data_IF_033491884338
#
_entry.id   IF_033491884338
#
_cell.length_a   1.000
_cell.length_b   1.000
_cell.length_c   1.000
_cell.angle_alpha   90.00
_cell.angle_beta   90.00
_cell.angle_gamma   90.00
#
_symmetry.space_group_name_H-M   'P 1'
#
loop_
_entity.id
_entity.type
_entity.pdbx_description
1 polymer ?
#
# COMPACT_ATOMS: atom_id res chain seq x y z
N UNK A 1 -7.66 -31.51 -39.23
CA UNK A 1 -8.23 -30.37 -39.74
C UNK A 1 -7.47 -29.65 -38.77
N UNK A 2 -6.53 -28.50 -39.17
CA UNK A 2 -5.73 -27.88 -37.92
C UNK A 2 -6.99 -27.09 -37.03
N UNK A 3 -6.88 -26.83 -35.66
CA UNK A 3 -8.07 -26.04 -34.84
C UNK A 3 -7.83 -24.38 -35.58
N UNK A 4 -9.08 -23.98 -36.06
CA UNK A 4 -9.10 -22.60 -35.99
C UNK A 4 -8.95 -22.38 -34.57
N UNK A 5 -7.54 -20.84 -34.96
CA UNK A 5 -7.16 -20.48 -33.85
C UNK A 5 -8.19 -19.11 -33.23
N UNK A 6 -8.22 -19.47 -31.90
CA UNK A 6 -9.07 -18.65 -31.29
C UNK A 6 -8.80 -17.00 -31.46
N UNK A 7 -9.97 -16.12 -31.89
CA UNK A 7 -9.21 -14.76 -32.58
C UNK A 7 -8.99 -14.31 -31.81
N UNK A 8 -9.00 -14.17 -30.68
CA UNK A 8 -8.53 -13.52 -28.86
C UNK A 8 -7.05 -14.00 -29.03
N UNK A 9 -6.77 -15.14 -29.28
CA UNK A 9 -5.50 -15.18 -29.10
C UNK A 9 -4.61 -15.00 -30.07
N UNK A 10 -5.02 -14.96 -31.14
CA UNK A 10 -4.10 -13.89 -32.15
C UNK A 10 -3.92 -12.47 -32.05
N UNK A 11 -5.08 -11.81 -31.82
CA UNK A 11 -5.57 -10.57 -31.45
C UNK A 11 -4.06 -10.13 -30.14
N UNK A 12 -4.02 -11.00 -28.88
CA UNK A 12 -3.71 -10.82 -28.46
C UNK A 12 -1.75 -11.10 -28.50
N UNK A 13 -1.36 -11.99 -29.35
CA UNK A 13 -0.11 -12.32 -29.89
C UNK A 13 0.16 -11.20 -30.62
N UNK A 14 -0.82 -10.95 -31.38
CA UNK A 14 -0.08 -9.80 -32.83
C UNK A 14 -0.15 -8.02 -31.64
N UNK A 15 -0.57 -7.55 -30.56
CA UNK A 15 -0.88 -6.68 -29.71
C UNK A 15 1.20 -6.98 -29.07
N UNK A 16 0.96 -8.41 -28.34
CA UNK A 16 2.99 -8.37 -27.69
C UNK A 16 4.12 -8.71 -28.74
N UNK A 17 3.56 -8.38 -29.84
CA UNK A 17 4.77 -8.57 -31.06
C UNK A 17 4.95 -7.08 -31.31
N UNK A 18 4.50 -6.18 -30.39
CA UNK A 18 4.52 -4.65 -30.77
C UNK A 18 6.25 -4.19 -30.17
N UNK A 19 6.82 -3.84 -30.70
CA UNK A 19 7.92 -3.51 -30.18
C UNK A 19 7.84 -2.11 -29.94
N UNK A 20 7.57 -1.26 -30.77
CA UNK A 20 7.39 -0.03 -30.86
C UNK A 20 5.75 0.46 -31.52
N UNK A 21 4.81 1.24 -29.85
CA UNK A 21 3.75 1.50 -30.62
C UNK A 21 3.29 2.59 -30.86
N UNK A 22 4.35 3.39 -30.88
CA UNK A 22 4.41 4.84 -31.34
C UNK A 22 4.15 4.85 -32.84
N UNK A 23 4.26 3.82 -33.88
CA UNK A 23 4.26 3.61 -35.35
C UNK A 23 2.75 3.73 -35.68
N UNK A 24 2.34 4.49 -36.78
CA UNK A 24 1.33 4.07 -37.36
C UNK A 24 0.69 2.86 -37.27
N UNK A 25 0.97 1.66 -37.68
CA UNK A 25 0.52 0.61 -37.81
C UNK A 25 0.54 0.13 -36.55
N UNK A 26 1.34 -0.06 -35.63
CA UNK A 26 1.28 -0.05 -34.38
C UNK A 26 -0.15 0.41 -33.71
N UNK A 27 -0.03 1.64 -33.84
CA UNK A 27 -1.30 2.79 -33.34
C UNK A 27 -2.50 2.03 -34.19
N UNK A 28 -2.97 1.66 -35.51
CA UNK A 28 -4.06 1.39 -35.96
C UNK A 28 -3.95 -0.13 -35.26
N UNK A 29 -3.57 -0.81 -35.08
CA UNK A 29 -3.45 -2.26 -34.14
C UNK A 29 -4.64 -2.34 -32.92
N UNK A 30 -3.59 -1.43 -32.15
CA UNK A 30 -4.33 -1.30 -30.91
C UNK A 30 -5.31 -0.20 -30.98
N UNK A 31 -5.56 0.66 -31.52
CA UNK A 31 -6.74 1.21 -31.58
C UNK A 31 -8.18 0.35 -32.28
N UNK A 32 -7.90 -0.69 -33.18
CA UNK A 32 -8.50 -1.03 -33.47
C UNK A 32 -8.72 -2.67 -32.39
N UNK A 33 -7.91 -2.64 -31.33
CA UNK A 33 -7.97 -3.82 -30.05
C UNK A 33 -9.37 -2.97 -29.31
N UNK A 34 -8.86 -1.46 -28.85
CA UNK A 34 -9.57 -0.86 -28.16
C UNK A 34 -11.33 -1.28 -28.71
N UNK A 35 -11.59 -0.65 -29.66
CA UNK A 35 -12.57 -0.54 -30.51
C UNK A 35 -13.29 -2.36 -30.38
N UNK A 36 -12.69 -3.26 -29.82
CA UNK A 36 -13.33 -4.61 -30.03
C UNK A 36 -13.99 -5.25 -28.48
N UNK A 37 -14.55 -6.31 -28.96
CA UNK A 37 -15.74 -6.67 -27.97
C UNK A 37 -14.91 -7.56 -26.47
N UNK A 38 -13.38 -7.80 -27.03
CA UNK A 38 -12.78 -8.46 -26.06
C UNK A 38 -12.18 -7.47 -24.84
N UNK A 39 -12.82 -8.22 -23.81
CA UNK A 39 -12.09 -7.27 -22.28
C UNK A 39 -10.56 -7.28 -22.27
N UNK A 40 -10.10 -8.66 -22.57
CA UNK A 40 -8.54 -9.18 -22.42
C UNK A 40 -7.72 -8.42 -23.85
N UNK A 41 -8.27 -8.00 -24.72
CA UNK A 41 -7.67 -7.20 -25.84
C UNK A 41 -7.57 -5.89 -25.69
N UNK A 42 -8.19 -5.35 -25.19
CA UNK A 42 -8.91 -3.93 -24.75
C UNK A 42 -7.92 -4.03 -23.77
N UNK A 43 -7.43 -4.76 -22.76
CA UNK A 43 -6.83 -4.50 -21.44
C UNK A 43 -5.37 -4.17 -22.07
N UNK A 44 -5.01 -5.16 -22.55
CA UNK A 44 -2.96 -5.56 -23.35
C UNK A 44 -3.47 -4.40 -24.23
N UNK A 45 -4.28 -3.46 -25.13
CA UNK A 45 -4.10 -2.61 -25.67
C UNK A 45 -3.85 -1.32 -24.44
N UNK A 46 -4.50 -1.42 -23.72
CA UNK A 46 -4.55 -0.10 -22.69
C UNK A 46 -2.90 -0.16 -21.97
N UNK A 47 -2.42 -0.69 -21.52
CA UNK A 47 -0.92 -1.20 -21.15
C UNK A 47 -0.15 -0.79 -22.31
N UNK A 48 -0.36 -1.23 -23.41
CA UNK A 48 0.73 -0.62 -23.95
C UNK A 48 0.50 0.62 -24.57
N UNK A 49 -0.48 1.31 -24.46
CA UNK A 49 -0.38 2.92 -24.46
C UNK A 49 -0.07 3.45 -23.34
N UNK A 50 -0.13 2.69 -22.15
CA UNK A 50 0.62 3.92 -20.63
C UNK A 50 1.75 3.35 -20.62
N UNK A 51 2.32 2.04 -20.90
CA UNK A 51 3.90 2.07 -21.41
C UNK A 51 4.53 3.10 -21.52
N UNK A 52 4.03 3.95 -23.02
CA UNK A 52 4.64 4.67 -23.73
C UNK A 52 4.61 5.67 -23.70
N UNK A 53 3.53 6.79 -23.06
CA UNK A 53 2.99 8.09 -22.35
C UNK A 53 2.21 8.44 -23.56
N UNK A 54 1.97 7.75 -24.19
CA UNK A 54 0.59 8.21 -25.87
C UNK A 54 -0.40 9.05 -25.41
N UNK A 55 -0.61 9.90 -24.67
CA UNK A 55 -1.43 10.72 -24.19
C UNK A 55 -2.55 11.03 -25.01
N UNK A 56 -2.09 10.90 -26.96
CA UNK A 56 -3.32 11.45 -27.51
C UNK A 56 -3.97 9.86 -27.80
N UNK A 57 -4.11 9.07 -27.60
CA UNK A 57 -4.77 8.23 -26.76
C UNK A 57 -5.92 8.22 -25.75
N UNK A 58 -5.77 9.06 -25.43
CA UNK A 58 -6.95 9.40 -24.26
C UNK A 58 -8.26 9.57 -24.52
N UNK A 59 -8.44 9.94 -25.61
CA UNK A 59 -10.18 9.71 -26.19
C UNK A 59 -10.53 8.29 -26.59
N UNK A 60 -9.75 7.68 -27.30
CA UNK A 60 -9.88 6.11 -27.52
C UNK A 60 -10.46 5.25 -26.04
N UNK A 61 -9.35 5.49 -24.97
CA UNK A 61 -9.05 4.57 -24.02
C UNK A 61 -10.66 5.64 -23.18
N UNK A 62 -11.16 6.65 -23.22
CA UNK A 62 -12.85 7.21 -22.82
C UNK A 62 -13.58 6.03 -23.27
N UNK A 63 -13.49 6.50 -24.68
CA UNK A 63 -14.72 5.93 -25.38
C UNK A 63 -14.32 4.16 -25.26
N UNK A 64 -13.50 3.56 -24.74
CA UNK A 64 -13.27 1.77 -24.54
C UNK A 64 -13.98 1.71 -23.12
N UNK A 65 -13.72 2.57 -22.13
CA UNK A 65 -14.06 2.22 -21.14
C UNK A 65 -15.68 2.87 -20.67
N UNK A 66 -16.56 3.85 -21.40
CA UNK A 66 -17.66 3.86 -21.81
C UNK A 66 -18.47 2.53 -22.18
N UNK A 67 -17.72 1.86 -23.07
CA UNK A 67 -18.19 0.60 -24.16
C UNK A 67 -18.04 -0.64 -23.11
N UNK A 68 -17.41 -0.58 -22.11
CA UNK A 68 -17.08 -1.67 -20.93
C UNK A 68 -18.19 -1.81 -20.14
N UNK A 69 -19.01 -0.29 -19.72
CA UNK A 69 -19.24 0.06 -18.54
C UNK A 69 -21.15 -0.73 -19.52
N UNK A 70 -21.32 -1.35 -20.59
CA UNK A 70 -22.18 -1.60 -21.32
C UNK A 70 -22.49 -3.19 -21.16
N UNK A 71 -23.42 -3.94 -21.15
CA UNK A 71 -23.37 -5.39 -20.61
C UNK A 71 -22.27 -5.97 -19.98
N UNK A 72 -21.59 -5.43 -18.72
CA UNK A 72 -20.35 -5.33 -18.38
C UNK A 72 -19.67 -6.82 -18.03
N UNK A 73 -20.71 -8.16 -17.38
CA UNK A 73 -20.17 -9.13 -17.42
C UNK A 73 -20.26 -10.04 -18.22
N UNK A 74 -20.67 -9.65 -19.48
CA UNK A 74 -20.75 -10.33 -20.59
C UNK A 74 -18.90 -9.80 -21.65
N UNK A 75 -18.68 -8.65 -21.29
CA UNK A 75 -17.67 -7.71 -22.16
C UNK A 75 -16.67 -7.87 -21.35
N UNK A 76 -16.72 -7.59 -19.87
CA UNK A 76 -15.54 -7.38 -19.09
C UNK A 76 -15.42 -8.25 -17.80
N UNK A 77 -15.67 -9.40 -18.23
CA UNK A 77 -15.82 -10.17 -17.18
C UNK A 77 -14.52 -9.68 -15.44
N UNK A 78 -14.75 -9.42 -14.86
CA UNK A 78 -13.63 -9.05 -13.38
C UNK A 78 -13.25 -7.96 -13.60
N UNK A 79 -13.62 -7.12 -14.86
CA UNK A 79 -13.12 -5.71 -14.92
C UNK A 79 -12.06 -5.74 -15.47
N UNK A 80 -11.30 -6.56 -16.09
CA UNK A 80 -9.93 -6.55 -16.67
C UNK A 80 -9.68 -5.30 -17.66
N UNK A 81 -10.77 -5.13 -18.58
CA UNK A 81 -10.36 -3.84 -19.29
C UNK A 81 -10.41 -2.84 -18.88
N UNK A 82 -11.64 -2.42 -18.24
CA UNK A 82 -12.15 -1.10 -17.16
C UNK A 82 -10.60 -1.12 -16.41
N UNK A 83 -10.19 -1.85 -15.64
CA UNK A 83 -8.94 -1.72 -14.39
C UNK A 83 -7.71 -1.03 -15.35
N UNK A 84 -7.38 -2.06 -16.64
CA UNK A 84 -5.88 -1.77 -17.35
C UNK A 84 -6.52 -0.51 -18.03
N UNK A 85 -7.69 -0.02 -18.14
CA UNK A 85 -8.16 1.49 -18.57
C UNK A 85 -8.03 2.94 -17.96
N UNK A 86 -8.16 2.39 -16.91
CA UNK A 86 -8.25 3.10 -16.12
C UNK A 86 -6.76 3.66 -15.11
N UNK A 87 -6.18 2.58 -15.28
CA UNK A 87 -4.88 2.96 -14.95
C UNK A 87 -3.82 3.34 -15.96
N UNK A 88 -3.99 3.12 -16.88
CA UNK A 88 -3.67 3.89 -18.25
C UNK A 88 -4.28 5.43 -18.27
N UNK A 89 -5.03 5.96 -18.08
CA UNK A 89 -5.75 6.60 -17.73
C UNK A 89 -4.99 7.93 -16.41
N UNK A 90 -4.43 7.11 -15.46
CA UNK A 90 -4.09 7.72 -14.42
C UNK A 90 -2.63 7.49 -14.85
N UNK A 91 -1.93 6.89 -15.14
CA UNK A 91 -0.75 6.83 -15.62
C UNK A 91 -0.15 7.57 -16.97
N UNK A 92 -1.07 8.51 -17.12
CA UNK A 92 -1.02 9.34 -18.58
C UNK A 92 -1.74 10.94 -17.81
N UNK A 93 -1.75 10.59 -16.76
CA UNK A 93 -2.06 12.42 -15.91
C UNK A 93 -3.30 13.07 -16.21
N UNK A 94 -4.32 11.86 -16.50
CA UNK A 94 -5.49 12.78 -16.88
C UNK A 94 -6.23 13.77 -16.18
N UNK A 95 -5.98 14.67 -16.09
CA UNK A 95 -6.82 15.62 -15.60
C UNK A 95 -7.93 15.90 -15.00
N UNK A 96 -9.07 15.38 -15.69
CA UNK A 96 -10.47 15.16 -15.89
C UNK A 96 -10.62 14.00 -14.42
N UNK A 97 -11.29 14.57 -13.35
CA UNK A 97 -11.69 13.41 -12.16
C UNK A 97 -13.09 12.31 -12.07
N UNK A 98 -13.90 12.79 -13.71
CA UNK A 98 -14.91 11.88 -13.86
C UNK A 98 -14.91 10.69 -14.22
N UNK A 99 -13.72 10.20 -14.53
CA UNK A 99 -13.26 8.58 -14.95
C UNK A 99 -13.28 7.99 -13.94
N UNK A 100 -12.77 8.72 -12.96
CA UNK A 100 -12.43 7.81 -11.45
C UNK A 100 -13.03 8.16 -10.69
N UNK A 101 -14.31 9.22 -10.37
CA UNK A 101 -14.93 9.55 -9.71
C UNK A 101 -16.01 8.29 -9.51
N UNK A 102 -16.70 8.61 -11.52
CA UNK A 102 -17.44 7.25 -11.81
C UNK A 102 -17.03 5.49 -11.76
N UNK A 103 -15.64 5.38 -11.76
CA UNK A 103 -15.28 3.90 -11.16
C UNK A 103 -14.79 3.95 -9.44
N UNK A 104 -14.59 5.31 -8.99
CA UNK A 104 -14.71 5.27 -7.16
C UNK A 104 -15.61 4.53 -6.34
N UNK A 105 -17.34 4.59 -7.34
CA UNK A 105 -18.45 3.41 -6.75
C UNK A 105 -18.77 2.83 -7.23
N UNK A 106 -18.63 1.92 -8.40
CA UNK A 106 -18.51 0.98 -9.44
C UNK A 106 -18.82 -0.13 -8.34
N UNK A 107 -19.93 -0.65 -8.97
CA UNK A 107 -20.02 -2.23 -8.90
C UNK A 107 -20.14 -2.98 -9.40
N UNK A 108 -19.81 -4.59 -9.77
CA UNK A 108 -20.13 -5.00 -10.89
C UNK A 108 -20.54 -6.76 -10.27
N UNK A 109 -21.59 -7.00 -10.16
CA UNK A 109 -21.86 -8.28 -9.61
C UNK A 109 -22.27 -9.47 -10.64
N UNK A 110 -21.20 -10.27 -10.48
CA UNK A 110 -21.10 -11.44 -11.34
C UNK A 110 -21.46 -12.36 -10.52
N UNK A 111 -22.30 -13.58 -11.14
CA UNK A 111 -22.68 -14.75 -11.01
C UNK A 111 -21.30 -15.63 -10.11
N UNK A 112 -21.84 -16.27 -8.91
CA UNK A 112 -20.94 -16.77 -8.19
C UNK A 112 -21.52 -17.84 -7.68
N UNK A 113 -20.55 -18.95 -6.85
CA UNK A 113 -21.14 -19.87 -6.15
C UNK A 113 -21.59 -19.30 -4.92
N UNK A 114 -23.19 -19.00 -4.70
CA UNK A 114 -23.75 -18.47 -3.42
C UNK A 114 -24.19 -16.88 -4.00
N UNK A 115 -23.89 -15.56 -3.07
CA UNK A 115 -24.81 -14.62 -3.72
C UNK A 115 -23.65 -14.34 -4.62
N UNK A 116 -24.29 -12.97 -5.81
CA UNK A 116 -23.24 -12.19 -6.26
C UNK A 116 -21.84 -11.85 -5.60
N UNK A 117 -20.94 -12.10 -6.45
CA UNK A 117 -19.57 -11.35 -6.21
C UNK A 117 -19.13 -9.84 -7.09
N UNK A 118 -19.04 -8.99 -6.12
CA UNK A 118 -18.56 -7.56 -6.69
C UNK A 118 -16.95 -7.61 -7.00
N UNK A 119 -16.82 -7.86 -8.27
CA UNK A 119 -15.43 -7.92 -9.54
C UNK A 119 -14.94 -6.18 -9.53
N UNK A 120 -15.57 -5.22 -9.25
CA UNK A 120 -15.23 -3.80 -8.92
C UNK A 120 -14.36 -3.14 -8.03
N UNK A 121 -14.26 -4.43 -6.43
CA UNK A 121 -12.94 -4.28 -6.00
C UNK A 121 -11.55 -3.58 -6.04
N UNK A 122 -11.26 -4.25 -7.06
CA UNK A 122 -10.16 -3.93 -7.62
C UNK A 122 -10.05 -2.30 -8.46
N UNK A 123 -11.52 -2.09 -9.40
CA UNK A 123 -11.22 -0.83 -10.01
C UNK A 123 -11.29 0.19 -9.06
N UNK A 124 -12.48 0.15 -8.32
CA UNK A 124 -12.30 1.05 -7.02
C UNK A 124 -11.23 1.57 -6.14
N UNK A 125 -10.33 0.31 -5.84
CA UNK A 125 -9.10 1.21 -5.24
C UNK A 125 -8.20 1.54 -6.44
N UNK A 126 -8.14 0.83 -7.26
CA UNK A 126 -7.22 2.18 -8.40
C UNK A 126 -7.79 3.46 -8.95
N UNK A 127 -9.06 3.76 -8.99
CA UNK A 127 -9.54 4.78 -8.48
C UNK A 127 -9.57 5.52 -7.41
N UNK A 128 -9.30 5.12 -6.48
CA UNK A 128 -8.67 6.00 -4.94
C UNK A 128 -7.56 6.54 -4.88
N UNK A 129 -6.53 5.97 -5.91
CA UNK A 129 -5.68 5.97 -6.19
C UNK A 129 -5.26 7.23 -7.01
N UNK A 130 -6.09 7.38 -8.18
CA UNK A 130 -5.73 7.65 -9.20
C UNK A 130 -6.80 9.27 -8.53
N UNK A 131 -7.61 9.14 -7.77
CA UNK A 131 -8.14 10.73 -6.89
C UNK A 131 -7.14 11.15 -6.15
N UNK A 132 -6.16 10.00 -5.35
CA UNK A 132 -4.70 10.84 -5.05
C UNK A 132 -4.46 12.21 -5.64
N UNK A 133 -3.97 11.74 -7.19
CA UNK A 133 -3.26 12.13 -7.96
C UNK A 133 -4.47 13.81 -8.37
N UNK A 134 -5.61 13.63 -8.47
CA UNK A 134 -6.09 14.57 -8.99
C UNK A 134 -6.89 15.69 -7.49
N UNK A 135 -6.20 17.28 -8.08
CA UNK A 135 -6.75 18.04 -6.62
C UNK A 135 -7.73 18.44 -6.75
N UNK A 136 -9.19 18.27 -7.26
CA UNK A 136 -10.31 18.69 -7.02
C UNK A 136 -11.00 18.31 -5.54
N UNK A 137 -11.97 19.21 -5.50
CA UNK A 137 -13.37 18.88 -3.97
C UNK A 137 -13.61 17.57 -4.04
N UNK A 138 -14.55 17.10 -5.03
CA UNK A 138 -14.93 15.86 -5.80
C UNK A 138 -13.62 14.74 -5.49
N UNK A 139 -12.89 14.60 -6.04
CA UNK A 139 -12.01 13.85 -5.54
C UNK A 139 -11.40 14.08 -3.88
N UNK A 140 -11.51 14.71 -3.38
CA UNK A 140 -10.90 14.23 -1.83
C UNK A 140 -12.45 13.64 -0.98
N UNK A 141 -13.60 14.45 -1.63
CA UNK A 141 -14.77 13.97 -0.80
C UNK A 141 -15.19 12.47 -1.21
N UNK A 142 -14.57 12.02 -2.58
CA UNK A 142 -14.92 10.49 -3.43
C UNK A 142 -13.56 9.84 -2.35
N UNK A 143 -12.38 10.58 -1.95
CA UNK A 143 -11.55 9.49 -1.10
C UNK A 143 -11.61 9.44 0.36
N UNK A 144 -12.98 10.30 1.04
CA UNK A 144 -13.03 10.31 2.42
C UNK A 144 -13.88 8.85 1.92
N UNK A 145 -15.21 9.03 1.17
CA UNK A 145 -16.37 7.91 1.17
C UNK A 145 -15.17 6.64 0.82
N UNK A 146 -14.07 6.58 0.16
CA UNK A 146 -13.40 5.45 0.20
C UNK A 146 -12.47 4.94 1.22
N UNK A 147 -12.51 5.82 2.14
CA UNK A 147 -11.88 4.73 3.42
C UNK A 147 -13.51 4.07 4.53
N UNK A 148 -14.32 4.20 4.06
CA UNK A 148 -15.37 3.28 4.43
C UNK A 148 -16.13 2.62 3.42
N UNK A 149 -14.76 2.45 2.45
CA UNK A 149 -15.31 0.88 1.69
C UNK A 149 -15.47 -0.06 2.33
N UNK A 150 -16.32 -1.05 1.84
CA UNK A 150 -16.93 -2.50 2.37
C UNK A 150 -15.65 -2.99 2.02
N UNK A 151 -14.55 -3.27 1.19
CA UNK A 151 -13.48 -4.04 1.10
C UNK A 151 -12.30 -3.55 1.25
N UNK A 152 -11.34 -3.88 2.82
CA UNK A 152 -10.42 -3.21 2.94
C UNK A 152 -9.44 -2.86 1.67
N UNK A 153 -9.29 -3.40 0.89
CA UNK A 153 -8.24 -2.98 0.43
C UNK A 153 -8.63 -1.80 -0.77
N UNK A 154 -10.11 -1.15 -0.80
CA UNK A 154 -10.43 0.24 -1.06
C UNK A 154 -9.85 1.16 -0.10
N UNK A 155 -10.39 0.87 1.65
CA UNK A 155 -10.11 1.31 2.25
C UNK A 155 -8.19 2.09 2.73
N UNK A 156 -7.51 1.12 2.40
CA UNK A 156 -6.11 1.19 2.23
C UNK A 156 -5.19 1.97 1.46
N UNK A 157 -6.34 2.15 -0.08
CA UNK A 157 -6.05 1.99 -0.84
C UNK A 157 -6.50 4.25 -1.12
N UNK A 158 -7.17 3.92 -0.12
CA UNK A 158 -7.70 5.40 -0.41
C UNK A 158 -7.28 6.08 1.01
N UNK A 159 -6.36 5.23 1.83
CA UNK A 159 -5.31 5.99 3.01
C UNK A 159 -4.19 6.14 2.34
N UNK A 160 -3.62 5.51 1.67
CA UNK A 160 -2.22 5.79 0.62
C UNK A 160 -2.39 6.99 -0.02
N UNK A 161 -3.51 7.02 -1.00
CA UNK A 161 -3.80 8.06 -1.87
C UNK A 161 -4.01 9.43 -1.08
N UNK A 162 -4.91 9.57 0.06
CA UNK A 162 -4.60 10.78 1.09
C UNK A 162 -3.14 11.02 1.75
N UNK A 163 -2.47 10.16 1.77
CA UNK A 163 -1.11 10.55 2.46
C UNK A 163 -0.22 11.15 1.23
N UNK A 164 0.02 10.30 -0.25
CA UNK A 164 0.62 11.10 -1.02
C UNK A 164 -0.35 12.19 -1.86
N UNK A 165 -1.62 12.39 -1.78
CA UNK A 165 -2.08 13.85 -1.55
C UNK A 165 -1.84 14.51 -0.90
N UNK A 166 -1.61 14.82 0.23
CA UNK A 166 -1.50 15.64 1.60
C UNK A 166 -2.46 16.71 1.65
N UNK A 167 -1.94 17.57 2.58
CA UNK A 167 -2.71 18.68 3.03
C UNK A 167 -3.50 18.23 4.12
N UNK A 168 -3.76 19.44 4.65
CA UNK A 168 -5.01 19.45 6.10
C UNK A 168 -5.85 18.63 6.49
N UNK A 169 -6.70 18.64 5.21
CA UNK A 169 -7.83 17.70 5.05
C UNK A 169 -7.60 16.22 4.74
N UNK A 170 -6.91 16.21 3.99
CA UNK A 170 -6.37 14.49 4.01
C UNK A 170 -5.87 13.89 5.22
N UNK A 171 -5.12 14.74 6.14
CA UNK A 171 -4.87 14.41 7.80
C UNK A 171 -5.77 14.50 8.36
N UNK A 172 -6.93 15.82 8.36
CA UNK A 172 -8.24 15.18 9.28
C UNK A 172 -8.74 13.79 8.62
N UNK A 173 -9.33 13.68 7.25
CA UNK A 173 -9.75 12.59 7.03
C UNK A 173 -9.38 10.93 7.48
N UNK A 174 -8.06 11.34 7.62
CA UNK A 174 -6.85 9.99 8.17
C UNK A 174 -7.51 9.76 10.03
N UNK A 175 -7.34 11.02 10.23
CA UNK A 175 -7.46 10.91 11.60
C UNK A 175 -8.56 10.76 12.22
N UNK A 176 -9.57 11.07 11.61
CA UNK A 176 -11.26 11.31 11.68
C UNK A 176 -10.97 9.22 11.06
N UNK A 177 -10.86 8.85 10.57
CA UNK A 177 -10.45 7.08 10.34
C UNK A 177 -9.95 6.08 11.36
N UNK A 178 -8.79 6.86 11.62
CA UNK A 178 -8.29 6.59 12.86
C UNK A 178 -8.95 6.35 14.16
N UNK A 179 -9.39 6.86 14.24
CA UNK A 179 -10.32 7.54 15.91
C UNK A 179 -11.95 6.46 15.44
N UNK A 180 -12.15 6.48 14.27
CA UNK A 180 -13.28 5.61 13.97
C UNK A 180 -12.83 4.13 14.34
N UNK A 181 -11.78 3.42 13.76
CA UNK A 181 -11.23 1.90 13.98
C UNK A 181 -11.75 1.24 12.53
N UNK A 182 -10.99 0.56 12.09
CA UNK A 182 -11.69 -0.41 11.29
C UNK A 182 -11.10 -1.84 11.66
N UNK A 183 -12.09 -2.55 11.31
CA UNK A 183 -12.59 -4.42 11.60
C UNK A 183 -11.39 -4.92 11.02
N UNK A 184 -10.67 -4.62 9.92
CA UNK A 184 -9.58 -4.71 9.06
C UNK A 184 -8.45 -4.07 9.86
N UNK A 185 -7.34 -5.41 10.15
CA UNK A 185 -6.67 -4.56 11.03
C UNK A 185 -5.15 -3.96 9.90
N UNK A 186 -4.80 -4.52 8.60
CA UNK A 186 -4.64 -3.73 7.87
C UNK A 186 -4.84 -2.47 7.16
N UNK A 187 -5.81 -1.92 6.90
CA UNK A 187 -6.65 -0.87 6.52
C UNK A 187 -6.50 -0.07 7.47
N UNK A 188 -6.96 -0.41 8.84
CA UNK A 188 -6.56 -0.06 10.02
C UNK A 188 -5.06 0.78 10.14
N UNK A 189 -4.06 0.08 10.27
CA UNK A 189 -2.28 0.27 9.90
C UNK A 189 -2.04 1.36 9.01
N UNK A 190 -2.27 1.23 7.82
CA UNK A 190 -2.46 1.74 6.88
C UNK A 190 -2.64 3.03 7.02
N UNK A 191 -4.45 3.36 7.90
CA UNK A 191 -4.69 4.67 8.07
C UNK A 191 -3.67 5.31 8.94
N UNK A 192 -2.92 4.51 10.05
CA UNK A 192 -2.30 5.03 11.06
C UNK A 192 -1.22 5.68 10.54
N UNK A 193 -0.49 4.53 10.01
CA UNK A 193 1.03 4.76 9.05
C UNK A 193 1.17 6.07 8.09
N UNK A 194 -0.04 5.86 7.37
CA UNK A 194 -0.36 7.64 6.00
C UNK A 194 -0.57 8.45 7.22
N UNK A 195 -1.24 8.64 8.59
CA UNK A 195 -1.63 9.98 9.39
C UNK A 195 0.08 10.36 9.65
N UNK A 196 0.49 9.56 10.39
CA UNK A 196 2.07 9.83 10.88
C UNK A 196 2.85 9.73 9.64
N UNK A 197 2.94 9.76 8.43
CA UNK A 197 3.75 10.68 7.26
C UNK A 197 3.37 11.57 7.03
N UNK A 198 1.86 11.31 6.69
CA UNK A 198 1.86 12.75 6.29
C UNK A 198 1.33 13.94 6.95
N UNK A 199 1.44 13.88 8.64
CA UNK A 199 1.08 14.80 9.25
C UNK A 199 2.00 14.25 11.23
N UNK A 200 2.66 14.45 10.82
CA UNK A 200 3.88 13.79 12.39
C UNK A 200 3.52 13.94 13.41
N UNK A 201 3.33 15.27 13.93
CA UNK A 201 3.58 15.93 15.43
C UNK A 201 1.88 15.02 15.48
N UNK A 202 0.86 15.55 14.55
CA UNK A 202 -0.70 14.79 14.77
C UNK A 202 -0.85 13.68 15.45
N UNK A 203 -0.17 12.70 13.97
CA UNK A 203 0.01 11.59 14.01
C UNK A 203 0.72 10.73 15.13
N UNK A 204 1.82 11.32 15.66
CA UNK A 204 2.11 10.58 16.84
C UNK A 204 1.43 10.97 18.50
N UNK A 205 1.11 12.46 18.15
CA UNK A 205 0.12 13.10 19.50
C UNK A 205 -1.16 11.55 19.97
N UNK A 206 -1.91 10.91 18.57
CA UNK A 206 -2.67 10.60 18.12
C UNK A 206 -2.72 9.26 18.65
N UNK A 207 -1.74 8.58 17.85
CA UNK A 207 -0.94 7.02 18.09
C UNK A 207 -0.34 6.80 19.35
N UNK A 208 0.78 7.61 19.75
CA UNK A 208 1.27 7.40 21.68
C UNK A 208 -0.05 7.31 22.43
N UNK A 209 -0.65 7.47 22.39
CA UNK A 209 -1.75 6.87 23.90
C UNK A 209 -2.22 5.48 23.65
N UNK A 210 -2.02 4.83 22.16
CA UNK A 210 -2.67 3.65 21.94
C UNK A 210 -1.65 2.83 22.27
N UNK A 211 -0.35 2.81 21.85
CA UNK A 211 0.33 1.90 22.79
C UNK A 211 0.54 1.43 24.30
N UNK A 212 -0.67 1.98 25.20
CA UNK A 212 -1.54 1.65 26.41
C UNK A 212 -3.22 0.97 26.05
N UNK A 213 -3.34 1.07 24.89
CA UNK A 213 -4.84 0.39 24.57
C UNK A 213 -5.01 -0.54 25.26
N UNK A 214 -6.15 -0.94 25.61
CA UNK A 214 -5.87 -2.72 26.38
C UNK A 214 -6.44 -3.48 25.24
N UNK A 215 -6.93 -3.49 23.44
CA UNK A 215 -6.76 -4.23 22.82
C UNK A 215 -4.92 -4.28 22.12
N UNK A 216 -4.49 -5.93 22.22
CA UNK A 216 -3.26 -5.78 21.89
C UNK A 216 -3.33 -5.19 20.07
N UNK A 217 -3.91 -5.90 19.27
CA UNK A 217 -4.03 -5.30 17.99
C UNK A 217 -3.53 -3.72 17.79
N UNK A 218 -4.79 -2.83 18.46
CA UNK A 218 -4.47 -1.20 18.87
C UNK A 218 -2.96 -0.97 19.16
N UNK A 219 -2.43 -1.70 20.05
CA UNK A 219 -1.05 -1.80 20.46
C UNK A 219 0.04 -1.93 19.72
N UNK A 220 -0.11 -3.26 19.14
CA UNK A 220 0.88 -3.50 17.85
C UNK A 220 0.67 -2.26 16.32
N UNK A 221 -0.20 -1.94 15.96
CA UNK A 221 -0.49 -1.32 15.18
C UNK A 221 -0.15 -0.09 15.67
N UNK A 222 -0.03 0.61 16.63
CA UNK A 222 0.66 2.12 17.13
C UNK A 222 1.85 1.48 16.86
N UNK A 223 2.71 0.89 18.12
CA UNK A 223 3.88 0.16 17.79
C UNK A 223 4.44 0.06 16.31
N UNK A 224 3.68 -0.36 15.54
CA UNK A 224 4.44 -0.57 13.79
C UNK A 224 4.18 0.85 13.65
N UNK A 225 3.72 1.72 13.42
CA UNK A 225 3.35 2.68 12.55
C UNK A 225 3.96 4.08 13.32
N UNK A 226 3.99 3.69 14.60
CA UNK A 226 5.27 4.47 15.36
C UNK A 226 6.69 4.64 15.04
N UNK A 227 6.84 3.18 15.10
CA UNK A 227 8.25 2.18 14.57
C UNK A 227 8.32 3.27 13.12
N UNK A 228 7.98 2.75 12.00
CA UNK A 228 8.56 3.01 10.41
C UNK A 228 8.46 5.00 10.19
N UNK A 229 8.27 5.67 11.50
CA UNK A 229 8.01 6.90 11.00
C UNK A 229 9.01 7.91 11.01
N UNK A 230 10.24 7.50 11.55
CA UNK A 230 11.46 8.13 12.23
C UNK A 230 11.25 8.92 12.68
N UNK A 231 10.43 9.41 13.27
CA UNK A 231 10.31 10.30 14.09
C UNK A 231 10.83 10.79 15.54
N UNK A 232 11.54 11.84 15.80
CA UNK A 232 11.99 11.72 17.68
C UNK A 232 11.30 11.46 18.36
N UNK A 233 9.89 11.94 18.16
CA UNK A 233 9.01 12.23 19.42
C UNK A 233 8.34 10.42 19.35
N UNK A 234 8.09 9.86 17.93
CA UNK A 234 7.47 8.41 18.15
C UNK A 234 8.57 8.19 18.72
N UNK A 235 9.86 7.92 18.46
CA UNK A 235 10.47 7.01 19.51
C UNK A 235 10.76 7.36 20.66
N UNK A 236 10.69 8.66 21.17
CA UNK A 236 10.33 8.83 22.70
C UNK A 236 9.39 8.24 23.38
N UNK A 237 8.35 8.54 22.57
CA UNK A 237 6.96 7.39 23.20
C UNK A 237 7.18 6.18 22.91
N UNK A 238 7.86 5.18 22.21
CA UNK A 238 8.33 3.89 22.28
C UNK A 238 9.24 3.55 23.27
N UNK A 239 10.14 4.50 23.80
CA UNK A 239 11.03 4.27 24.45
C UNK A 239 10.61 4.62 25.99
N UNK A 240 9.70 5.35 25.96
CA UNK A 240 8.62 5.79 27.40
C UNK A 240 7.68 4.52 27.43
N UNK A 241 6.99 3.72 26.26
CA UNK A 241 6.71 2.85 26.92
C UNK A 241 7.75 1.22 27.15
N UNK A 242 8.91 0.88 26.24
CA UNK A 242 9.71 0.21 26.96
C UNK A 242 10.22 0.34 28.28
N UNK A 243 10.27 1.44 28.79
CA UNK A 243 10.23 1.30 30.21
C UNK A 243 8.95 1.25 31.65
N UNK A 244 8.37 1.11 30.57
CA UNK A 244 6.53 0.68 31.55
C UNK A 244 6.19 -0.43 31.52
N UNK A 245 6.72 -1.30 30.24
CA UNK A 245 6.48 -2.63 29.93
C UNK A 245 6.78 -4.01 30.97
N UNK A 246 6.00 -4.59 31.58
CA UNK A 246 6.45 -5.58 32.34
C UNK A 246 6.31 -6.94 31.40
N UNK A 247 5.44 -7.22 30.92
CA UNK A 247 4.63 -8.41 30.09
C UNK A 247 6.13 -8.29 28.90
N UNK A 248 6.49 -9.64 29.05
CA UNK A 248 7.60 -9.75 28.00
C UNK A 248 7.04 -9.85 26.04
N UNK A 249 6.38 -10.25 26.15
CA UNK A 249 5.77 -10.03 24.77
C UNK A 249 5.36 -8.54 24.07
N UNK A 250 4.89 -7.67 25.43
CA UNK A 250 4.92 -6.04 25.13
C UNK A 250 6.35 -5.37 25.26
N UNK A 251 7.67 -6.44 26.17
CA UNK A 251 8.61 -5.82 25.59
C UNK A 251 9.23 -5.79 24.70
N UNK A 252 9.31 -7.49 23.67
CA UNK A 252 9.64 -7.92 22.34
C UNK A 252 9.40 -6.89 21.56
N UNK A 253 7.34 -6.35 21.30
CA UNK A 253 7.07 -5.48 20.67
C UNK A 253 7.80 -3.95 20.85
N UNK A 254 7.63 -3.74 21.75
CA UNK A 254 8.21 -2.21 22.04
C UNK A 254 9.71 -2.29 21.09
N UNK A 255 10.62 -3.62 21.32
CA UNK A 255 11.53 -3.38 21.26
C UNK A 255 11.90 -3.30 19.60
N UNK A 256 10.65 -4.67 18.86
CA UNK A 256 11.16 -5.25 17.38
C UNK A 256 10.61 -3.13 16.96
N UNK A 257 9.70 -2.74 17.77
CA UNK A 257 8.99 -1.16 17.04
C UNK A 257 10.32 -0.76 17.11
N UNK A 258 11.06 -0.33 18.35
CA UNK A 258 12.29 1.02 18.27
C UNK A 258 13.56 0.30 16.94
N UNK A 259 13.25 -1.34 16.65
CA UNK A 259 14.08 -1.98 15.54
C UNK A 259 13.79 -1.05 13.86
N UNK A 260 12.14 -1.25 14.02
CA UNK A 260 11.86 -0.65 12.89
C UNK A 260 11.98 0.90 12.81
N UNK A 261 12.35 1.43 13.12
CA UNK A 261 12.51 2.92 13.47
C UNK A 261 13.38 3.73 12.88
N UNK A 262 14.69 2.68 13.19
CA UNK A 262 15.99 2.85 12.16
C UNK A 262 16.69 3.87 12.05
N UNK A 263 16.79 4.61 13.03
CA UNK A 263 17.40 6.44 13.43
C UNK A 263 18.24 5.79 14.32
N UNK A 264 19.54 6.46 14.20
CA UNK A 264 20.87 6.74 14.98
C UNK A 264 20.36 6.86 16.35
N UNK A 265 19.69 7.30 16.16
CA UNK A 265 19.00 7.33 18.02
C UNK A 265 18.02 6.42 18.73
N UNK A 266 17.68 5.63 17.48
CA UNK A 266 16.60 3.98 17.97
C UNK A 266 17.70 2.98 18.14
N UNK A 267 18.85 3.07 16.95
CA UNK A 267 20.29 2.56 17.46
C UNK A 267 21.21 2.47 18.44
N UNK A 268 20.88 4.02 18.60
CA UNK A 268 22.07 3.57 20.57
C UNK A 268 20.79 3.48 21.49
N UNK A 269 19.89 3.27 21.41
CA UNK A 269 18.67 3.01 22.38
C UNK A 269 18.92 1.31 22.48
N UNK A 270 19.21 0.48 21.02
CA UNK A 270 19.09 -0.70 21.07
C UNK A 270 20.52 -1.06 21.17
N UNK A 271 21.67 -0.74 21.21
CA UNK A 271 22.77 -0.63 21.75
C UNK A 271 23.08 -0.63 23.25
N UNK A 272 22.48 0.54 24.12
CA UNK A 272 22.41 0.64 25.41
C UNK A 272 21.72 -0.83 25.74
N UNK A 273 20.03 -1.02 25.45
CA UNK A 273 19.47 -2.70 25.71
C UNK A 273 20.60 -3.28 25.72
N UNK A 274 21.67 -3.93 24.76
CA UNK A 274 22.93 -4.60 24.57
C UNK A 274 23.75 -5.03 25.88
N UNK A 275 24.00 -3.44 25.81
CA UNK A 275 24.92 -3.03 27.07
C UNK A 275 24.37 -3.84 28.93
N UNK A 276 23.45 -3.01 28.96
CA UNK A 276 22.81 -3.38 29.96
C UNK A 276 21.39 -3.94 30.21
N UNK A 277 20.91 -4.26 29.41
CA UNK A 277 19.47 -4.70 29.40
C UNK A 277 19.33 -6.33 29.97
N UNK A 278 18.56 -6.86 30.05
CA UNK A 278 17.88 -8.45 30.58
C UNK A 278 19.22 -9.41 28.88
N UNK A 279 19.02 -10.67 29.44
CA UNK A 279 19.79 -11.64 28.11
C UNK A 279 18.58 -11.67 26.95
N UNK A 280 17.59 -11.66 27.59
CA UNK A 280 16.36 -11.69 26.75
C UNK A 280 16.23 -10.49 25.45
N UNK A 281 16.17 -9.04 26.65
CA UNK A 281 16.45 -7.86 25.31
C UNK A 281 18.00 -7.36 24.67
N UNK A 282 18.68 -7.96 25.65
CA UNK A 282 20.22 -8.16 24.42
C UNK A 282 20.18 -9.06 23.47
N UNK A 283 19.77 -10.09 22.88
CA UNK A 283 18.97 -10.98 21.99
C UNK A 283 18.25 -10.12 21.28
N UNK A 284 16.85 -9.84 21.38
CA UNK A 284 15.84 -8.83 20.84
C UNK A 284 16.63 -7.76 20.46
N UNK A 285 17.72 -6.80 20.89
CA UNK A 285 18.07 -5.57 20.26
C UNK A 285 18.92 -6.07 19.32
N UNK A 286 19.88 -7.23 19.65
CA UNK A 286 20.93 -7.78 18.86
C UNK A 286 20.35 -8.08 17.52
N UNK A 287 19.20 -8.98 17.76
CA UNK A 287 18.59 -9.47 16.21
C UNK A 287 18.12 -8.05 15.47
N UNK A 288 17.45 -6.90 16.24
CA UNK A 288 17.04 -5.97 15.50
C UNK A 288 17.91 -5.34 14.67
N UNK A 289 19.24 -5.18 15.79
CA UNK A 289 21.08 -4.57 15.30
C UNK A 289 20.78 -5.03 14.21
N UNK A 290 20.78 -6.40 13.61
CA UNK A 290 21.39 -7.17 12.31
C UNK A 290 20.92 -7.26 11.44
N UNK A 291 19.43 -7.02 11.56
CA UNK A 291 18.31 -6.71 10.43
C UNK A 291 17.92 -5.09 9.87
N UNK A 292 18.99 -4.43 10.46
CA UNK A 292 19.39 -3.22 10.11
C UNK A 292 20.72 -2.80 9.28
N UNK A 293 21.19 -3.82 9.64
CA UNK A 293 22.87 -4.29 8.46
C UNK A 293 23.59 -3.85 9.57
N UNK A 294 23.38 -3.47 10.91
CA UNK A 294 24.79 -3.34 11.68
C UNK A 294 25.83 -4.78 11.50
N UNK A 295 26.73 -4.37 11.96
CA UNK A 295 28.13 -5.57 12.02
C UNK A 295 28.46 -6.47 13.67
N UNK A 296 28.39 -7.72 13.49
CA UNK A 296 28.53 -7.91 14.40
C UNK A 296 29.43 -7.24 15.45
N UNK A 297 31.17 -7.31 15.15
CA UNK A 297 32.51 -6.30 15.48
C UNK A 297 31.60 -4.78 16.04
N UNK A 298 30.48 -4.16 15.66
CA UNK A 298 29.93 -3.25 16.12
C UNK A 298 29.10 -3.81 17.73
N UNK A 299 28.43 -4.68 17.27
CA UNK A 299 27.63 -4.96 18.24
C UNK A 299 28.12 -5.83 19.53
N UNK A 300 29.15 -6.54 19.36
CA UNK A 300 29.76 -7.48 19.91
C UNK A 300 30.86 -6.45 21.19
N UNK A 301 31.52 -4.97 20.09
CA UNK A 301 31.84 -3.92 21.01
C UNK A 301 31.27 -3.66 22.35
N UNK A 302 30.27 -3.30 22.28
CA UNK A 302 29.82 -2.66 23.59
C UNK A 302 29.59 -3.85 25.09
N UNK A 303 29.94 -4.93 24.79
CA UNK A 303 29.23 -6.49 25.30
C UNK A 303 31.36 -7.03 25.84
N UNK A 304 31.84 -6.64 25.15
CA UNK A 304 32.96 -7.60 24.98
C UNK A 304 33.82 -8.15 26.50
N UNK A 305 33.14 -7.80 28.06
CA UNK A 305 33.43 -8.45 29.24
C UNK A 305 32.58 -9.29 29.71
N UNK A 306 31.52 -9.27 29.14
CA UNK A 306 30.32 -10.63 29.32
C UNK A 306 30.21 -11.51 28.73
N UNK A 307 30.64 -12.81 28.90
CA UNK A 307 30.36 -13.77 28.13
C UNK A 307 29.25 -14.37 27.51
N UNK A 308 28.51 -14.24 28.48
CA UNK A 308 27.24 -14.68 28.06
C UNK A 308 26.00 -13.99 27.16
N UNK A 309 26.48 -12.64 27.43
CA UNK A 309 26.20 -11.36 26.23
C UNK A 309 26.41 -11.59 24.89
N UNK A 310 28.23 -11.88 25.40
CA UNK A 310 28.77 -12.21 23.66
C UNK A 310 28.06 -13.08 23.13
N UNK A 311 28.03 -14.44 23.68
CA UNK A 311 27.25 -15.83 22.95
C UNK A 311 26.11 -15.53 22.52
N UNK A 312 25.06 -14.72 23.30
CA UNK A 312 24.06 -14.23 22.59
C UNK A 312 23.82 -13.76 21.73
N UNK A 313 24.88 -12.61 21.78
CA UNK A 313 24.67 -11.48 20.54
C UNK A 313 25.52 -12.50 18.87
N UNK A 314 25.89 -13.23 19.26
CA UNK A 314 26.81 -14.02 17.80
C UNK A 314 26.08 -15.06 17.17
N UNK A 315 25.04 -15.59 18.72
CA UNK A 315 24.00 -16.57 17.89
C UNK A 315 23.03 -15.60 17.18
N UNK A 316 22.43 -14.62 18.06
CA UNK A 316 21.27 -13.76 17.03
C UNK A 316 22.08 -13.26 15.42
N UNK A 317 23.00 -13.12 15.20
CA UNK A 317 23.93 -12.82 14.19
C UNK A 317 24.03 -13.93 12.90
N UNK A 318 23.93 -14.74 13.40
CA UNK A 318 24.10 -16.10 12.72
C UNK A 318 22.75 -16.69 12.23
N UNK A 319 21.78 -16.50 12.84
CA UNK A 319 20.50 -16.94 12.17
C UNK A 319 20.10 -15.89 11.20
N UNK A 320 20.47 -14.89 10.89
CA UNK A 320 20.20 -13.82 9.72
C UNK A 320 21.41 -13.90 8.29
N UNK A 321 21.81 -15.40 8.51
CA UNK A 321 22.47 -15.41 6.89
C UNK A 321 21.97 -17.11 6.20
#
# INVERSE_FOLDING_TARGET
MPRKTDPTRQQLAALAAIDDPSTPEARALVRKALRGRSGHVAASAAELLAQEGLADAVPELLAALERFYTDPVKRDPGCVAKLAILTALDRLDLPDPAPFLAASTYQQLEPAWGPPEDTAVSLRARAALALGRVFTDEALVALGAALGDPAPHVRSAAAEALQERGGGAAAALLALRVRLGDEDPVARGDCMGALVRLSPERGVAMLAPLLRDPDIGERELAALSLGESRQPEALAALVAWLDRVVLETERALAIAAIGAHRSEAAQRVLLELVEDGSLRDVERAARALARQGATLDQVRGVVVRDADRVGIVEEAFADQR
#
